data_IF_426323493834
#
_entry.id   IF_426323493834
#
_cell.length_a   1.000
_cell.length_b   1.000
_cell.length_c   1.000
_cell.angle_alpha   90.00
_cell.angle_beta   90.00
_cell.angle_gamma   90.00
#
_symmetry.space_group_name_H-M   'P 1'
#
loop_
_entity.id
_entity.type
_entity.pdbx_description
1 polymer ?
#
# COMPACT_ATOMS: atom_id res chain seq x y z
N UNK A 1 -8.98 -14.85 6.00
CA UNK A 1 -8.00 -13.03 5.69
C UNK A 1 -7.85 -13.07 7.32
N UNK A 2 -6.70 -12.26 6.96
CA UNK A 2 -5.77 -12.05 8.67
C UNK A 2 -5.88 -10.61 8.17
N UNK A 3 -6.12 -10.18 9.62
CA UNK A 3 -5.78 -7.98 9.84
C UNK A 3 -4.25 -8.07 10.53
N UNK A 4 -3.24 -7.67 10.05
CA UNK A 4 -1.97 -7.39 10.49
C UNK A 4 -1.69 -6.04 10.79
N UNK A 5 -0.76 -5.52 11.77
CA UNK A 5 -0.26 -4.05 11.33
C UNK A 5 1.12 -4.70 11.11
N UNK A 6 1.54 -3.58 9.88
CA UNK A 6 3.00 -3.69 10.01
C UNK A 6 2.75 -2.21 9.85
N UNK A 7 4.32 -1.55 9.50
CA UNK A 7 5.13 -0.24 9.97
C UNK A 7 6.12 0.25 8.76
N UNK A 8 6.41 -0.63 7.49
CA UNK A 8 6.83 -0.43 7.02
C UNK A 8 6.02 -1.05 5.59
N UNK A 9 6.38 0.36 4.57
CA UNK A 9 5.99 -0.40 3.39
C UNK A 9 6.64 -1.75 2.41
N UNK A 10 7.76 -1.59 2.88
CA UNK A 10 8.43 -2.70 2.02
C UNK A 10 7.58 -4.46 2.84
N UNK A 11 6.95 -4.20 3.98
CA UNK A 11 6.16 -5.81 4.06
C UNK A 11 4.90 -5.88 3.29
N UNK A 12 4.06 -4.77 2.22
CA UNK A 12 3.19 -5.08 1.64
C UNK A 12 3.35 -5.86 0.33
N UNK A 13 2.13 -6.69 0.61
CA UNK A 13 2.60 -7.82 -0.90
C UNK A 13 1.49 -7.51 -2.03
N UNK A 14 1.52 -7.89 -2.51
CA UNK A 14 0.54 -8.01 -4.16
C UNK A 14 -0.78 -8.36 -3.39
N UNK A 15 -2.35 -7.70 -3.72
CA UNK A 15 -3.09 -8.25 -3.41
C UNK A 15 -3.79 -8.09 -2.01
N UNK A 16 -3.09 -7.41 -1.31
CA UNK A 16 -3.09 -6.96 0.51
C UNK A 16 -3.51 -5.45 0.53
N UNK A 17 -4.91 -5.66 1.43
CA UNK A 17 -5.72 -4.36 1.12
C UNK A 17 -5.52 -3.51 2.72
N UNK A 18 -4.77 -2.27 2.28
CA UNK A 18 -4.52 -1.52 3.18
C UNK A 18 -6.14 -1.08 3.83
N UNK A 19 -6.37 -1.07 4.91
CA UNK A 19 -7.80 -0.76 5.62
C UNK A 19 -7.39 0.81 7.17
N UNK A 20 -6.51 0.75 6.68
CA UNK A 20 -6.53 2.33 7.58
C UNK A 20 -4.94 2.90 8.34
N UNK A 21 -4.07 3.91 8.23
CA UNK A 21 -3.61 4.58 8.68
C UNK A 21 -2.89 5.08 10.04
N UNK A 22 -2.41 5.07 11.11
CA UNK A 22 -2.05 5.15 12.15
C UNK A 22 -4.28 5.33 12.70
N UNK A 23 -4.78 4.23 12.71
CA UNK A 23 -5.93 3.86 13.17
C UNK A 23 -7.10 4.77 12.73
N UNK A 24 -7.13 5.41 11.69
CA UNK A 24 -7.70 6.32 10.96
C UNK A 24 -8.51 5.18 9.84
N UNK A 25 -9.15 4.64 9.56
CA UNK A 25 -9.90 3.68 8.56
C UNK A 25 -10.15 4.65 6.96
N UNK A 26 -9.47 3.80 6.07
CA UNK A 26 -10.41 4.69 4.80
C UNK A 26 -11.20 4.11 4.53
N UNK A 27 -12.09 5.29 4.14
CA UNK A 27 -13.44 5.15 3.17
C UNK A 27 -13.68 4.00 2.40
N UNK A 28 -12.88 3.64 1.35
CA UNK A 28 -12.35 2.60 0.57
C UNK A 28 -11.16 2.24 0.56
N UNK A 29 -10.74 0.33 0.99
CA UNK A 29 -9.30 0.15 1.27
C UNK A 29 -8.87 0.18 0.12
N UNK A 30 -7.67 0.03 0.20
CA UNK A 30 -6.62 0.74 -1.08
C UNK A 30 -5.93 -0.79 -1.33
N UNK A 31 -6.09 -1.37 -2.83
CA UNK A 31 -5.50 -2.80 -2.97
C UNK A 31 -4.25 -2.63 -3.22
N UNK A 32 -3.32 -3.51 -3.01
CA UNK A 32 -1.80 -2.98 -3.62
C UNK A 32 -2.19 -3.87 -4.73
N UNK A 33 -1.66 -3.05 -6.34
CA UNK A 33 -1.36 -3.86 -7.37
C UNK A 33 -0.25 -3.96 -7.11
N UNK A 34 0.98 -3.35 -7.32
CA UNK A 34 2.51 -3.72 -7.08
C UNK A 34 3.39 -3.82 -5.84
N UNK A 35 3.70 -4.19 -5.22
CA UNK A 35 4.40 -4.71 -3.81
C UNK A 35 5.64 -3.28 -3.84
N UNK A 36 6.54 -2.66 -2.96
CA UNK A 36 7.71 -2.00 -2.96
C UNK A 36 8.66 -1.89 -4.40
N UNK A 37 8.88 -1.50 -5.33
CA UNK A 37 9.39 -1.14 -6.21
C UNK A 37 9.73 0.13 -6.69
N UNK A 38 10.45 0.37 -7.99
CA UNK A 38 11.21 1.35 -8.58
C UNK A 38 9.80 1.87 -9.04
N UNK A 39 9.16 3.56 -9.03
CA UNK A 39 7.79 4.01 -9.97
C UNK A 39 8.10 3.93 -11.17
N UNK A 40 9.40 3.37 -11.75
CA UNK A 40 9.68 3.47 -13.51
C UNK A 40 10.80 2.55 -13.48
N UNK A 41 10.78 1.97 -14.76
CA UNK A 41 12.44 1.49 -14.87
C UNK A 41 13.52 2.23 -14.62
N UNK A 42 14.09 2.17 -14.51
CA UNK A 42 15.86 2.82 -13.87
C UNK A 42 15.61 4.34 -12.78
N UNK A 43 14.74 4.21 -12.48
CA UNK A 43 14.45 5.25 -11.21
C UNK A 43 14.74 4.54 -9.79
N UNK A 44 15.42 5.62 -9.24
CA UNK A 44 16.10 5.41 -7.72
C UNK A 44 14.73 5.90 -6.74
N UNK A 45 13.79 6.39 -7.02
CA UNK A 45 12.63 6.47 -6.27
C UNK A 45 11.68 5.21 -6.28
N UNK A 46 11.53 4.83 -5.03
CA UNK A 46 10.65 3.18 -4.86
C UNK A 46 9.22 3.65 -4.11
N UNK A 47 8.28 2.86 -4.77
CA UNK A 47 7.24 3.09 -3.95
C UNK A 47 6.28 2.29 -4.39
N UNK A 48 4.86 1.68 -3.64
CA UNK A 48 3.95 0.69 -3.38
C UNK A 48 2.96 1.33 -4.48
N UNK A 49 2.51 0.41 -5.95
CA UNK A 49 1.21 0.95 -6.21
C UNK A 49 -0.42 0.10 -5.93
N UNK A 50 -1.22 1.25 -5.90
CA UNK A 50 -2.27 0.88 -5.28
C UNK A 50 -3.08 0.39 -7.13
N UNK A 51 -3.82 -0.02 -6.55
CA UNK A 51 -5.42 0.15 -7.56
C UNK A 51 -6.11 1.14 -7.63
N UNK A 52 -5.97 2.26 -8.39
CA UNK A 52 -6.53 3.02 -8.84
C UNK A 52 -8.28 3.42 -8.24
N UNK A 53 -9.18 3.96 -7.97
CA UNK A 53 -10.72 3.88 -7.87
C UNK A 53 -11.13 3.94 -9.44
N UNK A 54 -12.30 3.52 -9.28
CA UNK A 54 -13.01 3.91 -10.17
C UNK A 54 -12.96 5.11 -11.18
N UNK A 55 -12.90 4.88 -12.46
CA UNK A 55 -12.65 6.52 -13.04
C UNK A 55 -11.70 7.68 -12.94
N UNK A 56 -10.52 6.97 -12.07
CA UNK A 56 -9.47 8.00 -11.45
C UNK A 56 -8.20 7.27 -12.64
N UNK A 57 -7.64 8.28 -13.45
CA UNK A 57 -6.51 8.29 -14.22
C UNK A 57 -5.34 8.76 -13.59
N UNK A 58 -5.08 8.88 -11.97
CA UNK A 58 -3.68 9.32 -11.58
C UNK A 58 -3.61 7.61 -10.76
N UNK A 59 -2.04 7.81 -11.09
CA UNK A 59 -0.86 6.45 -10.12
C UNK A 59 -1.80 7.15 -9.06
N UNK A 60 -2.02 5.88 -8.14
CA UNK A 60 -1.77 5.46 -6.82
C UNK A 60 -0.69 5.03 -6.10
N UNK A 61 0.34 5.86 -5.67
CA UNK A 61 1.41 5.30 -4.90
C UNK A 61 2.15 5.94 -3.56
N UNK A 62 1.70 5.22 -2.95
CA UNK A 62 2.85 5.15 -1.77
C UNK A 62 4.50 5.37 -1.55
N UNK A 63 5.47 6.15 -1.14
CA UNK A 63 6.69 6.42 -0.66
C UNK A 63 6.95 5.90 0.95
N UNK A 64 8.30 5.44 0.96
CA UNK A 64 8.13 4.81 2.32
C UNK A 64 8.38 6.12 3.20
N UNK A 65 9.11 7.44 2.69
CA UNK A 65 9.19 8.57 3.43
C UNK A 65 8.00 9.15 3.77
N UNK A 66 6.80 8.79 3.23
CA UNK A 66 5.40 9.20 3.80
C UNK A 66 4.87 8.39 4.92
N UNK A 67 4.97 6.86 5.17
CA UNK A 67 4.68 5.53 5.10
C UNK A 67 4.52 5.27 6.31
N UNK A 68 6.63 5.10 5.94
CA UNK A 68 7.53 4.08 7.13
C UNK A 68 7.71 4.59 8.54
N UNK A 69 7.36 3.98 9.43
CA UNK A 69 6.81 4.41 11.06
C UNK A 69 5.25 4.61 11.13
N UNK A 70 4.63 4.82 10.59
CA UNK A 70 3.07 4.94 10.69
C UNK A 70 2.33 3.44 10.71
N UNK A 71 1.61 3.31 11.51
CA UNK A 71 1.00 1.98 12.17
C UNK A 71 -0.29 1.74 10.71
N UNK A 72 0.43 1.13 10.33
CA UNK A 72 -1.04 0.62 8.63
C UNK A 72 -1.69 -0.79 9.13
N UNK A 73 -2.99 -0.79 9.44
CA UNK A 73 -3.87 -2.15 9.42
C UNK A 73 -4.14 -2.33 8.29
N UNK A 74 -3.29 -3.94 7.58
CA UNK A 74 -3.28 -4.75 6.45
C UNK A 74 -4.39 -6.21 6.95
N UNK A 75 -5.51 -6.39 5.70
CA UNK A 75 -5.76 -7.19 5.74
C UNK A 75 -5.62 -8.09 3.89
N UNK A 76 -4.50 -9.11 4.56
CA UNK A 76 -4.30 -10.32 3.77
C UNK A 76 -5.09 -11.72 3.61
N UNK A 77 -4.86 -12.59 2.40
CA UNK A 77 -5.09 -13.36 2.29
C UNK A 77 -3.88 -14.34 3.06
N UNK A 78 -4.50 -15.07 3.55
CA UNK A 78 -4.15 -16.23 4.63
C UNK A 78 -3.32 -17.05 3.17
N UNK A 79 -1.65 -17.22 3.35
CA UNK A 79 -1.56 -18.87 2.24
C UNK A 79 -1.47 -20.18 2.38
#
# INVERSE_FOLDING_TARGET
MEKIIITRLADLQMGDRLMALDGKPYRKPLVVQDPLSPIRYGSPVRGVRFIPPEGSDIEWVFYPSQMDGHEMTVERRRR
#
